data_IF_510599285082
#
_entry.id   IF_510599285082
#
_cell.length_a   1.000
_cell.length_b   1.000
_cell.length_c   1.000
_cell.angle_alpha   90.00
_cell.angle_beta   90.00
_cell.angle_gamma   90.00
#
_symmetry.space_group_name_H-M   'P 1'
#
loop_
_entity.id
_entity.type
_entity.pdbx_description
1 polymer ?
#
# COMPACT_ATOMS: atom_id res chain seq x y z
N UNK A 1 3.13 20.74 -10.17
CA UNK A 1 4.35 19.84 -10.50
C UNK A 1 4.47 18.58 -9.99
N UNK A 2 5.33 18.40 -8.80
CA UNK A 2 5.69 17.53 -8.07
C UNK A 2 4.70 16.59 -7.68
N UNK A 3 3.51 17.25 -7.11
CA UNK A 3 2.70 16.45 -6.63
C UNK A 3 2.53 15.30 -7.85
N UNK A 4 1.85 15.79 -8.85
CA UNK A 4 1.30 14.66 -10.18
C UNK A 4 2.60 13.51 -10.75
N UNK A 5 3.75 14.23 -10.32
CA UNK A 5 5.10 13.06 -10.74
C UNK A 5 5.23 12.26 -9.19
N UNK A 6 4.90 12.62 -8.27
CA UNK A 6 4.80 11.89 -7.41
C UNK A 6 4.07 10.47 -7.04
N UNK A 7 2.70 11.45 -7.72
CA UNK A 7 1.30 10.14 -7.41
C UNK A 7 1.43 9.09 -8.99
N UNK A 8 2.16 9.05 -10.04
CA UNK A 8 2.95 8.51 -10.81
C UNK A 8 3.84 7.55 -10.73
N UNK A 9 4.88 8.08 -9.74
CA UNK A 9 6.05 7.22 -8.99
C UNK A 9 6.05 6.26 -8.04
N UNK A 10 4.37 6.78 -6.83
CA UNK A 10 4.16 5.84 -5.80
C UNK A 10 3.00 4.96 -6.71
N UNK A 11 2.32 5.21 -7.60
CA UNK A 11 1.68 3.75 -8.50
C UNK A 11 2.65 2.94 -9.11
N UNK A 12 3.34 3.30 -9.48
CA UNK A 12 4.74 2.22 -9.98
C UNK A 12 5.12 1.66 -8.69
N UNK A 13 5.31 2.06 -7.27
CA UNK A 13 5.86 1.37 -6.11
C UNK A 13 4.84 0.26 -5.47
N UNK A 14 3.36 0.54 -5.98
CA UNK A 14 2.18 0.55 -5.39
C UNK A 14 2.22 -1.14 -6.60
N UNK A 15 2.12 -0.90 -7.29
CA UNK A 15 2.52 -2.42 -8.32
C UNK A 15 3.37 -3.19 -8.20
N UNK A 16 4.85 -2.51 -7.89
CA UNK A 16 5.96 -3.29 -7.08
C UNK A 16 5.61 -4.04 -5.67
N UNK A 17 4.37 -3.19 -5.17
CA UNK A 17 4.41 -4.02 -3.75
C UNK A 17 2.70 -5.12 -4.07
N UNK A 18 1.95 -4.57 -4.77
CA UNK A 18 1.42 -6.07 -5.36
C UNK A 18 1.76 -7.22 -5.94
N UNK A 19 2.58 -7.22 -7.12
CA UNK A 19 3.21 -8.23 -7.47
C UNK A 19 4.41 -8.75 -6.45
N UNK A 20 4.85 -8.07 -5.66
CA UNK A 20 5.65 -8.74 -4.71
C UNK A 20 4.81 -10.06 -4.10
N UNK A 21 4.09 -9.08 -3.05
CA UNK A 21 2.78 -9.39 -2.30
C UNK A 21 2.18 -10.86 -3.08
N UNK A 22 2.05 -11.02 -4.21
CA UNK A 22 1.25 -12.25 -5.15
C UNK A 22 2.74 -13.44 -5.14
N UNK A 23 3.87 -12.78 -4.62
CA UNK A 23 5.03 -13.80 -5.06
C UNK A 23 5.03 -14.62 -3.66
N UNK A 24 5.39 -13.63 -2.67
CA UNK A 24 5.71 -13.81 -1.36
C UNK A 24 4.34 -15.03 -0.74
N UNK A 25 3.02 -14.67 -1.41
CA UNK A 25 2.37 -15.55 -0.69
C UNK A 25 2.24 -17.00 -1.00
N UNK A 26 3.12 -17.30 -1.53
CA UNK A 26 3.52 -18.72 -1.74
C UNK A 26 4.30 -19.36 -0.94
N UNK A 27 5.12 -18.10 0.05
CA UNK A 27 6.53 -18.73 0.56
C UNK A 27 5.73 -18.24 2.12
N UNK A 28 5.61 -17.62 2.76
CA UNK A 28 5.16 -16.84 3.61
C UNK A 28 3.50 -16.58 4.06
N UNK A 29 3.67 -16.36 5.15
CA UNK A 29 2.16 -16.32 5.67
C UNK A 29 1.43 -14.79 5.43
N UNK A 30 0.43 -14.15 5.08
CA UNK A 30 -0.50 -13.24 4.99
C UNK A 30 -0.06 -11.52 5.32
N UNK A 31 0.28 -11.54 5.92
CA UNK A 31 0.64 -10.40 7.17
C UNK A 31 2.06 -10.33 6.63
N UNK A 32 3.32 -11.18 6.95
CA UNK A 32 4.68 -11.31 6.69
C UNK A 32 4.50 -10.67 5.37
N UNK A 33 3.68 -11.31 4.07
CA UNK A 33 3.86 -11.09 2.85
C UNK A 33 3.55 -9.77 2.61
N UNK A 34 2.38 -8.94 3.21
CA UNK A 34 2.18 -7.68 3.20
C UNK A 34 3.07 -6.60 3.85
N UNK A 35 3.55 -6.79 4.97
CA UNK A 35 5.16 -6.21 5.24
C UNK A 35 6.25 -6.40 4.47
N UNK A 36 6.69 -7.11 4.12
CA UNK A 36 7.79 -7.48 3.14
C UNK A 36 7.22 -6.65 2.16
N UNK A 37 6.53 -6.86 1.29
CA UNK A 37 6.00 -6.24 -0.09
C UNK A 37 5.70 -4.58 -0.31
N UNK A 38 5.26 -4.36 1.27
CA UNK A 38 5.29 -2.82 1.39
C UNK A 38 7.07 -2.44 1.51
N UNK A 39 7.60 -2.83 2.01
CA UNK A 39 9.38 -2.26 2.69
C UNK A 39 10.01 -2.12 1.21
N UNK A 40 9.25 -3.50 -0.03
CA UNK A 40 9.86 -3.09 -1.36
C UNK A 40 9.64 -2.39 -2.09
N UNK A 41 8.17 -2.53 -1.84
CA UNK A 41 7.27 -0.63 -2.70
C UNK A 41 7.84 0.53 -2.09
N UNK A 42 8.31 0.30 -0.97
CA UNK A 42 8.96 1.84 -0.05
C UNK A 42 10.57 1.96 -0.38
N UNK A 43 10.96 1.10 -0.65
CA UNK A 43 12.39 1.28 -1.50
C UNK A 43 12.51 1.70 -2.36
N UNK A 44 11.31 1.44 -3.53
CA UNK A 44 11.06 1.62 -5.05
C UNK A 44 10.44 3.21 -5.05
N UNK A 45 9.86 3.15 -4.55
CA UNK A 45 8.87 5.12 -4.00
C UNK A 45 9.72 5.58 -3.78
N UNK A 46 10.70 5.57 -2.87
CA UNK A 46 11.88 6.32 -2.24
C UNK A 46 13.44 6.84 -3.48
N UNK A 47 13.46 5.19 -4.03
CA UNK A 47 14.62 5.86 -4.98
C UNK A 47 14.04 6.52 -6.19
N UNK A 48 12.88 6.33 -6.50
CA UNK A 48 12.18 7.14 -7.73
C UNK A 48 11.89 8.37 -7.48
N UNK A 49 11.49 8.75 -6.37
CA UNK A 49 11.19 10.04 -5.50
C UNK A 49 12.23 10.90 -5.27
N UNK A 50 13.63 10.27 -4.95
CA UNK A 50 14.84 10.78 -5.05
C UNK A 50 15.24 11.01 -6.34
N UNK A 51 15.16 10.28 -7.07
CA UNK A 51 15.83 10.62 -8.67
C UNK A 51 14.76 11.90 -9.22
N UNK A 52 13.75 11.74 -9.48
CA UNK A 52 12.68 12.53 -10.11
C UNK A 52 12.03 13.88 -9.58
N UNK A 53 11.86 13.83 -8.20
CA UNK A 53 10.98 14.62 -7.37
C UNK A 53 11.59 15.64 -6.11
N UNK A 54 12.81 14.96 -5.78
CA UNK A 54 13.07 15.85 -4.81
C UNK A 54 14.23 16.58 -5.22
N UNK A 55 14.63 17.34 -4.38
CA UNK A 55 15.25 18.47 -4.86
C UNK A 55 16.73 18.64 -4.41
N UNK A 56 17.88 18.75 -4.81
CA UNK A 56 18.76 18.52 -4.77
C UNK A 56 19.45 19.43 -3.53
N UNK A 57 18.92 20.43 -2.78
CA UNK A 57 19.47 20.95 -1.95
C UNK A 57 19.03 20.37 -0.67
N UNK A 58 18.89 19.19 -0.06
CA UNK A 58 18.38 17.97 1.05
C UNK A 58 19.61 16.96 0.95
N UNK A 59 19.68 16.51 2.25
CA UNK A 59 20.62 15.63 2.43
C UNK A 59 19.83 14.14 2.47
N UNK A 60 20.26 13.20 1.26
CA UNK A 60 19.67 11.98 0.97
C UNK A 60 19.45 11.70 2.34
N UNK A 61 20.01 11.12 3.00
CA UNK A 61 19.60 10.67 4.87
C UNK A 61 18.35 11.13 4.99
N UNK A 62 18.18 12.62 5.02
CA UNK A 62 17.02 13.42 6.06
C UNK A 62 16.25 13.36 4.88
N UNK A 63 16.36 13.45 3.85
CA UNK A 63 14.85 12.66 2.95
C UNK A 63 14.41 11.64 3.10
N UNK A 64 15.35 10.61 3.02
CA UNK A 64 14.80 8.96 3.34
C UNK A 64 14.15 8.75 4.83
N UNK A 65 14.48 9.53 5.54
CA UNK A 65 13.87 9.62 7.36
C UNK A 65 12.63 9.82 7.39
N UNK A 66 12.46 11.01 6.96
CA UNK A 66 11.02 12.21 6.57
C UNK A 66 10.13 11.40 5.49
N UNK A 67 10.88 10.65 4.32
CA UNK A 67 9.94 9.93 3.57
C UNK A 67 9.57 8.66 4.41
N UNK A 68 10.56 7.76 5.07
CA UNK A 68 10.41 6.46 5.70
C UNK A 68 9.34 6.61 7.25
N UNK A 69 9.39 7.84 7.82
CA UNK A 69 8.15 7.81 9.01
C UNK A 69 7.02 7.50 8.71
N UNK A 70 6.79 8.80 7.16
CA UNK A 70 5.34 8.43 6.71
C UNK A 70 5.14 7.52 5.87
N UNK A 71 5.99 6.59 5.16
CA UNK A 71 5.48 5.27 4.69
C UNK A 71 5.40 4.32 6.11
N UNK A 72 5.99 4.29 7.26
CA UNK A 72 6.15 3.47 8.17
C UNK A 72 4.32 3.44 8.62
N UNK A 73 3.79 4.57 8.84
CA UNK A 73 2.80 5.09 9.24
C UNK A 73 1.64 4.17 7.95
N UNK A 74 1.89 4.58 6.95
CA UNK A 74 1.08 3.86 5.97
C UNK A 74 1.32 2.63 6.15
N UNK A 75 2.36 1.86 6.30
CA UNK A 75 2.74 0.58 6.36
C UNK A 75 1.24 -0.08 7.94
N UNK A 76 1.06 0.18 8.83
CA UNK A 76 0.53 0.20 9.98
C UNK A 76 -0.61 0.18 9.46
N UNK A 77 -1.66 1.24 8.82
CA UNK A 77 -2.73 1.16 8.21
C UNK A 77 -2.87 0.34 6.79
N UNK A 78 -1.97 0.04 6.29
CA UNK A 78 -2.19 -1.16 4.83
C UNK A 78 -2.09 -2.24 5.74
N UNK A 79 -1.33 -2.60 6.76
CA UNK A 79 -1.26 -4.44 7.26
C UNK A 79 -2.60 -3.83 8.15
N UNK A 80 -2.59 -3.01 9.27
CA UNK A 80 -4.33 -2.86 9.78
C UNK A 80 -5.60 -3.28 8.85
N UNK A 81 -5.59 -2.57 8.17
CA UNK A 81 -6.55 -2.57 6.98
C UNK A 81 -6.83 -4.06 6.16
N UNK A 82 -5.36 -4.76 5.60
CA UNK A 82 -5.57 -5.59 5.28
C UNK A 82 -5.86 -7.09 5.99
N UNK A 83 -5.44 -7.04 7.54
CA UNK A 83 -5.52 -8.09 8.16
C UNK A 83 -6.86 -7.89 8.40
N UNK A 84 -7.39 -6.63 8.82
CA UNK A 84 -9.13 -6.03 9.43
C UNK A 84 -9.85 -6.85 8.42
N UNK A 85 -9.66 -6.36 6.88
CA UNK A 85 -10.46 -6.79 5.40
C UNK A 85 -10.45 -8.52 5.78
N UNK A 86 -9.44 -8.84 6.09
CA UNK A 86 -9.34 -10.59 5.43
C UNK A 86 -10.18 -11.06 6.32
N UNK A 87 -10.12 -11.03 7.82
CA UNK A 87 -11.15 -11.36 9.19
C UNK A 87 -11.95 -11.30 8.58
N UNK A 88 -13.11 -10.00 8.45
CA UNK A 88 -14.31 -9.50 8.01
C UNK A 88 -14.75 -10.72 7.22
N UNK A 89 -13.84 -10.85 5.45
CA UNK A 89 -14.49 -11.56 4.45
C UNK A 89 -14.50 -13.17 5.26
N UNK A 90 -13.51 -13.77 6.46
CA UNK A 90 -13.62 -14.95 6.99
C UNK A 90 -14.59 -15.20 7.41
N UNK A 91 -15.24 -13.96 8.12
CA UNK A 91 -15.95 -14.17 9.17
C UNK A 91 -17.76 -13.98 8.40
N UNK A 92 -17.88 -13.52 7.36
CA UNK A 92 -18.78 -13.53 6.58
C UNK A 92 -18.77 -14.52 5.39
N UNK A 93 -17.63 -15.44 5.53
CA UNK A 93 -17.84 -16.43 4.57
C UNK A 93 -19.11 -16.92 4.34
N UNK A 94 -19.93 -17.49 4.90
CA UNK A 94 -21.24 -18.56 5.18
C UNK A 94 -22.03 -17.54 4.37
N UNK A 95 -22.25 -16.82 4.53
CA UNK A 95 -22.99 -15.20 4.05
C UNK A 95 -22.74 -15.34 2.42
N UNK A 96 -21.50 -14.79 2.56
CA UNK A 96 -21.01 -14.66 0.98
C UNK A 96 -21.22 -15.64 0.10
N UNK A 97 -20.84 -17.18 0.58
CA UNK A 97 -20.86 -18.03 -0.23
C UNK A 97 -22.88 -18.41 -0.78
N UNK A 98 -23.85 -18.22 0.61
CA UNK A 98 -25.44 -18.15 -0.06
C UNK A 98 -25.26 -16.87 -0.86
N UNK A 99 -25.10 -15.91 -0.83
CA UNK A 99 -24.91 -14.91 -1.87
C UNK A 99 -24.78 -15.22 -3.19
N UNK A 100 -23.38 -15.83 -3.30
CA UNK A 100 -23.29 -15.99 -4.81
C UNK A 100 -23.85 -17.11 -5.10
N UNK A 101 -24.46 -17.69 -4.41
CA UNK A 101 -25.11 -19.57 -5.04
C UNK A 101 -26.24 -18.53 -5.49
N UNK A 102 -27.04 -17.77 -5.17
CA UNK A 102 -28.44 -16.77 -4.87
C UNK A 102 -28.06 -16.34 -6.35
N UNK A 103 -27.26 -15.86 -6.75
CA UNK A 103 -27.09 -15.27 -8.31
C UNK A 103 -26.68 -16.06 -9.22
N UNK A 104 -27.29 -16.24 -10.56
CA UNK A 104 -27.64 -16.96 -11.74
C UNK A 104 -26.11 -17.14 -11.99
N UNK A 105 -25.26 -15.64 -12.63
CA UNK A 105 -24.24 -15.31 -12.75
C UNK A 105 -22.88 -15.68 -12.09
N UNK A 106 -22.92 -15.03 -10.92
CA UNK A 106 -21.86 -15.43 -9.69
C UNK A 106 -21.61 -16.40 -9.58
N UNK A 107 -22.79 -17.47 -9.55
CA UNK A 107 -23.13 -18.50 -8.85
C UNK A 107 -21.99 -20.19 -9.65
N UNK A 108 -21.30 -19.67 -10.95
CA UNK A 108 -20.16 -20.23 -11.86
C UNK A 108 -18.93 -20.40 -11.66
N UNK A 109 -18.70 -18.78 -10.73
CA UNK A 109 -17.43 -18.55 -10.98
C UNK A 109 -17.29 -18.69 -9.18
N UNK A 110 -18.43 -19.11 -8.00
CA UNK A 110 -17.86 -19.15 -7.00
C UNK A 110 -16.46 -19.89 -6.42
N UNK A 111 -15.81 -20.71 -7.15
CA UNK A 111 -14.95 -21.56 -6.57
C UNK A 111 -13.72 -20.46 -6.79
N UNK A 112 -13.85 -20.13 -8.05
CA UNK A 112 -12.83 -18.79 -7.89
C UNK A 112 -12.61 -17.78 -6.81
N UNK A 113 -13.87 -17.13 -6.89
CA UNK A 113 -14.42 -15.62 -6.54
C UNK A 113 -13.75 -15.90 -4.67
N UNK A 114 -14.17 -17.34 -4.05
CA UNK A 114 -14.09 -17.21 -2.87
C UNK A 114 -13.12 -18.43 -2.78
N UNK A 115 -12.11 -18.59 -3.21
CA UNK A 115 -10.30 -18.96 -3.42
C UNK A 115 -10.11 -18.02 -2.40
N UNK A 116 -9.01 -19.01 -1.62
CA UNK A 116 -8.21 -18.22 -0.33
C UNK A 116 -7.89 -16.64 -0.92
N UNK A 117 -6.72 -17.33 -1.81
CA UNK A 117 -5.89 -16.50 -2.16
C UNK A 117 -6.29 -14.94 -2.86
N UNK A 118 -7.50 -15.67 -3.03
CA UNK A 118 -8.40 -13.93 -3.60
C UNK A 118 -9.08 -13.53 -2.93
N UNK A 119 -9.16 -13.70 -1.99
CA UNK A 119 -10.10 -13.27 -0.58
C UNK A 119 -8.43 -12.43 -0.18
N UNK A 120 -7.75 -12.82 -0.15
CA UNK A 120 -6.26 -12.61 -0.01
C UNK A 120 -6.42 -11.30 -0.05
N UNK A 121 -5.85 -11.51 -1.81
CA UNK A 121 -5.97 -10.58 -2.86
C UNK A 121 -6.60 -9.51 -2.38
N UNK A 122 -7.71 -9.17 -2.11
CA UNK A 122 -8.89 -8.10 -2.21
C UNK A 122 -8.35 -7.74 -0.87
N UNK A 123 -8.35 -8.85 0.11
CA UNK A 123 -7.92 -7.43 1.34
C UNK A 123 -6.53 -7.04 1.28
N UNK A 124 -5.67 -7.84 0.82
CA UNK A 124 -4.51 -6.27 0.42
C UNK A 124 -4.41 -5.26 -0.67
N UNK A 125 -5.64 -5.32 -2.02
CA UNK A 125 -5.85 -4.41 -2.25
C UNK A 125 -6.59 -2.99 -1.35
N UNK A 126 -7.51 -3.83 -0.43
CA UNK A 126 -7.97 -2.91 0.63
C UNK A 126 -6.90 -1.62 1.04
N UNK A 127 -6.36 -2.77 2.06
CA UNK A 127 -5.51 -2.50 2.64
C UNK A 127 -4.63 -1.44 2.57
N UNK A 128 -3.61 -1.65 0.60
CA UNK A 128 -2.44 -0.71 0.16
C UNK A 128 -3.33 0.34 -0.33
N UNK A 129 -4.44 0.27 -1.08
CA UNK A 129 -5.34 1.47 -1.31
C UNK A 129 -5.65 2.65 0.11
N UNK A 130 -5.77 1.97 1.18
CA UNK A 130 -6.27 3.29 2.46
C UNK A 130 -4.91 3.29 2.67
N UNK A 131 -4.07 2.68 2.79
CA UNK A 131 -2.48 2.87 2.78
C UNK A 131 -1.73 3.98 1.82
N UNK A 132 -2.14 3.93 0.74
CA UNK A 132 -1.69 5.12 -0.57
C UNK A 132 -2.30 6.05 -0.20
N UNK A 133 -3.73 6.36 0.42
CA UNK A 133 -4.29 7.08 0.35
C UNK A 133 -3.71 8.04 1.83
N UNK A 134 -3.59 7.78 2.70
CA UNK A 134 -2.70 7.83 3.96
C UNK A 134 -1.07 8.41 3.57
N UNK A 135 -0.75 7.53 2.56
CA UNK A 135 0.99 7.71 2.41
C UNK A 135 0.64 9.24 1.62
N UNK A 136 0.07 9.50 0.33
CA UNK A 136 -0.54 10.70 -0.04
C UNK A 136 -0.63 12.08 0.75
N UNK A 137 -1.70 11.62 1.47
CA UNK A 137 -1.63 12.81 2.36
C UNK A 137 -0.42 13.16 3.10
N UNK A 138 0.26 12.15 3.50
CA UNK A 138 1.43 12.13 5.00
C UNK A 138 2.44 12.90 3.92
N UNK A 139 2.93 12.48 2.75
CA UNK A 139 3.98 13.53 2.40
C UNK A 139 3.56 14.75 1.39
N UNK A 140 2.13 15.08 1.63
CA UNK A 140 1.86 16.22 0.93
C UNK A 140 1.72 17.37 2.36
N UNK A 141 1.52 16.58 3.61
CA UNK A 141 1.37 17.91 4.74
C UNK A 141 2.72 17.58 5.45
N UNK A 142 3.79 16.83 4.93
CA UNK A 142 5.02 16.61 5.83
C UNK A 142 6.50 16.80 5.26
N UNK A 143 6.70 15.84 3.92
CA UNK A 143 7.54 15.59 3.09
C UNK A 143 8.08 16.82 2.08
N UNK A 144 6.69 17.64 1.61
CA UNK A 144 7.09 18.26 0.85
C UNK A 144 7.10 19.78 1.29
N UNK A 145 6.78 19.65 2.46
CA UNK A 145 7.00 20.75 3.12
C UNK A 145 7.78 21.64 2.92
N UNK A 146 8.48 22.67 2.26
CA UNK A 146 9.46 23.50 2.98
C UNK A 146 9.11 24.23 4.36
N UNK A 147 10.39 23.43 4.93
CA UNK A 147 10.69 24.50 6.12
C UNK A 147 11.47 25.91 5.61
N UNK A 148 10.92 26.72 5.23
CA UNK A 148 11.36 28.01 5.25
C UNK A 148 12.18 28.11 6.53
N UNK A 149 13.98 28.16 6.19
CA UNK A 149 14.69 28.32 7.15
C UNK A 149 14.48 29.67 8.07
N UNK A 150 13.99 30.14 9.46
CA UNK A 150 13.91 31.32 9.60
C UNK A 150 15.13 31.87 10.36
N UNK A 151 15.55 32.29 9.21
CA UNK A 151 16.86 33.16 8.85
C UNK A 151 16.43 34.56 10.57
N UNK A 152 16.91 33.87 11.44
CA UNK A 152 16.97 34.90 12.42
C UNK A 152 18.40 35.48 12.33
N UNK A 153 18.06 36.65 11.73
CA UNK A 153 19.47 38.21 11.51
C UNK A 153 19.40 38.39 13.38
#
# INVERSE_FOLDING_TARGET
MQLIKYVCVAFLALFVNLISRHFLSFYISFSSSVIIAYILGHFVNFALSARYIFSRNISLRLAFIRFSIVALFGLLIALFVSVGTLWLLQSFYTTLQDFIQSCPFLAPHKSFLLHQKHLEFVAHISGVGVGFICNYLGHKYFSFIKFTRKDNK
#
